data_IF_700562277317
#
_entry.id   IF_700562277317
#
_cell.length_a   1.000
_cell.length_b   1.000
_cell.length_c   1.000
_cell.angle_alpha   90.00
_cell.angle_beta   90.00
_cell.angle_gamma   90.00
#
_symmetry.space_group_name_H-M   'P 1'
#
loop_
_entity.id
_entity.type
_entity.pdbx_description
1 polymer ?
#
# COMPACT_ATOMS: atom_id res chain seq x y z
N UNK A 1 -1.74 27.50 -16.82
CA UNK A 1 -3.08 27.43 -16.42
C UNK A 1 -3.70 26.09 -16.50
N UNK A 2 -4.22 25.63 -15.94
CA UNK A 2 -5.21 24.60 -15.50
C UNK A 2 -6.39 24.64 -14.55
N UNK A 3 -7.08 24.59 -14.91
CA UNK A 3 -8.56 24.78 -13.85
C UNK A 3 -9.00 23.72 -12.42
N UNK A 4 -8.98 23.78 -11.68
CA UNK A 4 -8.82 22.92 -11.10
C UNK A 4 -10.46 23.36 -10.06
N UNK A 5 -11.86 22.61 -10.73
CA UNK A 5 -13.23 22.74 -9.94
C UNK A 5 -12.89 22.42 -8.62
N UNK A 6 -13.08 23.59 -7.62
CA UNK A 6 -13.42 23.02 -6.03
C UNK A 6 -14.84 23.42 -6.13
N UNK A 7 -15.23 22.15 -5.94
CA UNK A 7 -16.56 21.73 -5.62
C UNK A 7 -16.78 22.11 -4.14
N UNK A 8 -17.10 22.96 -3.68
CA UNK A 8 -17.91 23.30 -2.53
C UNK A 8 -19.01 23.44 -2.31
N UNK A 9 -19.49 22.30 -1.38
CA UNK A 9 -20.72 21.89 -1.17
C UNK A 9 -21.11 23.34 0.29
N UNK A 10 -22.50 23.66 -0.01
CA UNK A 10 -23.46 24.55 0.57
C UNK A 10 -22.76 25.11 2.00
N UNK A 11 -22.82 26.24 1.78
CA UNK A 11 -22.83 27.39 2.80
C UNK A 11 -23.67 28.68 2.45
N UNK A 12 -25.02 28.22 2.19
CA UNK A 12 -25.99 28.71 2.39
C UNK A 12 -27.29 28.52 3.15
N UNK A 13 -27.67 28.26 4.05
CA UNK A 13 -28.56 28.01 4.58
C UNK A 13 -28.81 28.72 6.29
N UNK A 14 -27.72 30.25 6.36
CA UNK A 14 -27.85 30.74 8.37
C UNK A 14 -28.63 32.02 7.87
N UNK A 15 -28.18 32.58 6.83
CA UNK A 15 -28.95 33.92 6.80
C UNK A 15 -30.21 34.32 6.81
N UNK A 16 -30.97 33.67 6.40
CA UNK A 16 -32.60 33.43 5.86
C UNK A 16 -33.40 33.35 7.47
N UNK A 17 -33.15 32.93 8.60
CA UNK A 17 -33.73 32.78 9.81
C UNK A 17 -33.51 33.98 10.71
N UNK A 18 -33.17 35.24 10.39
CA UNK A 18 -32.77 36.54 11.37
C UNK A 18 -33.87 37.44 10.74
N UNK A 19 -34.83 37.58 10.19
CA UNK A 19 -35.46 38.51 9.72
C UNK A 19 -37.10 38.20 9.98
N UNK A 20 -37.23 37.26 10.58
CA UNK A 20 -38.98 37.30 10.92
C UNK A 20 -38.70 36.92 12.55
N UNK A 21 -38.43 37.94 13.22
CA UNK A 21 -38.48 38.03 14.83
C UNK A 21 -38.59 39.30 15.04
N UNK A 22 -39.40 40.47 14.42
CA UNK A 22 -39.25 41.68 14.67
C UNK A 22 -40.45 42.72 15.19
N UNK A 23 -41.26 41.70 15.78
CA UNK A 23 -42.87 41.99 15.70
C UNK A 23 -43.69 41.00 16.72
N UNK A 24 -43.65 41.33 18.02
CA UNK A 24 -44.33 41.20 19.10
C UNK A 24 -44.29 42.08 20.61
N UNK A 25 -44.37 43.13 20.53
CA UNK A 25 -44.55 43.95 21.75
C UNK A 25 -45.18 43.47 22.72
N UNK A 26 -44.51 43.56 23.66
CA UNK A 26 -44.85 43.59 25.11
C UNK A 26 -47.03 43.44 25.52
N UNK A 27 -47.02 41.74 26.08
CA UNK A 27 -47.81 41.64 27.34
C UNK A 27 -46.45 41.12 28.13
N UNK A 28 -46.56 42.54 28.77
CA UNK A 28 -45.98 42.22 30.23
C UNK A 28 -46.86 41.82 31.33
N UNK A 29 -47.23 40.10 31.50
CA UNK A 29 -47.43 39.81 32.73
C UNK A 29 -46.37 39.90 33.91
N UNK A 30 -47.18 39.97 34.96
CA UNK A 30 -46.09 40.34 35.84
C UNK A 30 -45.72 39.12 36.32
N UNK A 31 -44.77 38.70 35.40
CA UNK A 31 -43.90 37.14 35.34
C UNK A 31 -43.14 37.27 36.02
N UNK A 32 -43.50 36.98 37.33
CA UNK A 32 -42.84 36.64 38.97
C UNK A 32 -42.67 35.02 38.62
N UNK A 33 -41.38 34.26 38.37
CA UNK A 33 -41.70 32.69 38.54
C UNK A 33 -41.52 32.29 39.44
N UNK A 34 -42.96 31.27 39.04
CA UNK A 34 -43.46 30.42 40.28
C UNK A 34 -42.31 29.85 40.84
N UNK A 35 -42.22 29.66 42.32
CA UNK A 35 -41.31 29.54 43.21
C UNK A 35 -41.28 27.65 43.07
N UNK A 36 -42.38 27.00 42.88
CA UNK A 36 -42.25 25.35 43.13
C UNK A 36 -41.35 25.18 41.31
N UNK A 37 -41.60 26.02 40.40
CA UNK A 37 -40.90 25.66 39.17
C UNK A 37 -39.20 26.39 39.22
N UNK A 38 -38.82 27.30 40.12
CA UNK A 38 -37.50 27.19 41.08
C UNK A 38 -36.46 26.14 41.44
N UNK A 39 -37.31 25.54 42.16
CA UNK A 39 -37.10 24.87 42.84
C UNK A 39 -36.78 23.36 42.09
N UNK A 40 -37.67 22.88 41.53
CA UNK A 40 -37.49 22.26 40.30
C UNK A 40 -36.12 22.09 39.59
N UNK A 41 -36.20 23.62 39.07
CA UNK A 41 -34.96 24.19 38.17
C UNK A 41 -33.82 23.72 38.87
N UNK A 42 -33.67 24.00 40.44
CA UNK A 42 -32.78 23.73 40.86
C UNK A 42 -32.14 22.32 41.61
N UNK A 43 -33.25 21.32 41.52
CA UNK A 43 -33.22 20.25 41.51
C UNK A 43 -32.64 19.64 40.47
N UNK A 44 -33.25 20.10 39.89
CA UNK A 44 -32.30 19.27 38.16
C UNK A 44 -31.20 19.99 37.78
N UNK A 45 -30.91 20.98 37.94
CA UNK A 45 -29.34 21.46 37.92
C UNK A 45 -28.73 20.48 38.87
N UNK A 46 -28.69 20.32 40.32
CA UNK A 46 -27.73 19.55 41.04
C UNK A 46 -27.57 18.34 40.85
N UNK A 47 -28.51 17.37 39.99
CA UNK A 47 -28.37 16.05 39.29
C UNK A 47 -27.43 16.11 38.27
N UNK A 48 -27.87 17.64 37.36
CA UNK A 48 -26.94 17.62 36.52
C UNK A 48 -24.89 17.61 36.54
N UNK A 49 -25.17 18.66 37.46
CA UNK A 49 -23.82 18.64 38.28
C UNK A 49 -23.29 17.88 38.94
N UNK A 50 -23.90 17.13 39.40
CA UNK A 50 -23.46 15.31 40.53
C UNK A 50 -23.17 14.60 39.07
N UNK A 51 -23.85 14.54 38.19
CA UNK A 51 -23.21 13.87 36.54
C UNK A 51 -21.96 14.11 36.33
N UNK A 52 -21.75 15.82 35.91
CA UNK A 52 -20.66 16.21 35.28
C UNK A 52 -19.66 15.78 36.40
N UNK A 53 -19.78 16.04 37.49
CA UNK A 53 -18.69 15.77 38.75
C UNK A 53 -18.32 13.83 38.07
N UNK A 54 -19.16 12.95 38.12
CA UNK A 54 -18.32 11.65 37.95
C UNK A 54 -17.41 11.73 36.74
N UNK A 55 -18.22 12.39 35.21
CA UNK A 55 -17.55 12.46 34.45
C UNK A 55 -16.38 13.20 34.00
N UNK A 56 -16.23 14.59 34.93
CA UNK A 56 -14.95 14.87 35.16
C UNK A 56 -14.18 14.70 36.03
N UNK A 57 -13.96 13.70 37.46
CA UNK A 57 -13.38 13.52 37.61
C UNK A 57 -12.58 12.10 37.24
N UNK A 58 -13.33 11.53 36.30
CA UNK A 58 -12.76 10.83 35.38
C UNK A 58 -11.81 11.08 34.07
N UNK A 59 -12.27 12.34 33.62
CA UNK A 59 -11.64 12.98 33.00
C UNK A 59 -10.19 13.47 33.68
N UNK A 60 -9.31 14.00 32.84
CA UNK A 60 -8.11 14.36 33.20
C UNK A 60 -8.11 16.15 32.51
N UNK A 61 -9.31 16.56 32.06
CA UNK A 61 -9.74 17.62 31.85
C UNK A 61 -9.59 18.78 33.09
N UNK A 62 -8.46 19.74 32.62
CA UNK A 62 -8.00 20.83 33.45
C UNK A 62 -9.50 21.88 33.20
N UNK A 63 -9.74 22.10 31.93
CA UNK A 63 -10.94 22.78 31.65
C UNK A 63 -12.05 22.65 31.96
N UNK A 64 -12.39 21.55 31.71
CA UNK A 64 -13.98 20.89 32.14
C UNK A 64 -13.94 20.84 33.70
N UNK A 65 -13.21 20.63 34.65
CA UNK A 65 -12.76 21.09 36.01
C UNK A 65 -12.68 22.28 36.25
N UNK A 66 -12.19 23.24 35.77
CA UNK A 66 -12.85 25.01 35.76
C UNK A 66 -14.20 25.45 35.56
N UNK A 67 -15.20 24.87 34.71
CA UNK A 67 -15.96 24.55 34.23
C UNK A 67 -17.36 24.18 34.98
N UNK A 68 -16.66 22.99 36.13
CA UNK A 68 -17.53 22.41 36.71
C UNK A 68 -17.38 23.39 37.77
N UNK A 69 -16.44 23.62 38.69
CA UNK A 69 -16.56 24.89 39.82
C UNK A 69 -17.33 26.00 39.26
N UNK A 70 -17.29 26.77 38.11
CA UNK A 70 -18.13 27.65 37.71
C UNK A 70 -19.09 27.31 37.93
N UNK A 71 -19.63 26.07 37.42
CA UNK A 71 -21.09 25.55 37.57
C UNK A 71 -21.67 25.47 39.21
N UNK A 72 -21.04 24.68 39.91
CA UNK A 72 -21.41 24.87 41.42
C UNK A 72 -21.45 25.87 42.17
N UNK A 73 -20.14 26.96 42.06
CA UNK A 73 -20.17 28.32 42.71
C UNK A 73 -21.53 28.81 42.38
N UNK A 74 -21.79 29.16 40.93
CA UNK A 74 -23.14 29.25 40.33
C UNK A 74 -24.39 28.81 40.79
N UNK A 75 -24.52 28.16 41.10
CA UNK A 75 -25.86 26.71 41.62
C UNK A 75 -25.51 27.09 42.91
N UNK A 76 -24.66 27.27 44.07
CA UNK A 76 -24.44 27.90 45.53
C UNK A 76 -25.46 29.47 45.70
N UNK A 77 -24.82 29.94 44.58
CA UNK A 77 -25.38 31.49 44.30
C UNK A 77 -26.72 31.75 44.25
N UNK A 78 -27.32 30.86 43.61
CA UNK A 78 -28.85 30.56 42.99
C UNK A 78 -29.97 30.52 44.25
N UNK A 79 -29.34 29.58 45.02
CA UNK A 79 -29.94 29.18 46.30
C UNK A 79 -29.66 30.11 47.05
N UNK A 80 -28.52 30.26 47.36
CA UNK A 80 -28.60 31.33 48.18
C UNK A 80 -29.75 32.88 47.96
N UNK A 81 -30.12 33.04 46.24
CA UNK A 81 -30.58 33.73 45.91
C UNK A 81 -32.15 33.07 46.12
N UNK A 82 -32.48 32.31 46.03
CA UNK A 82 -33.80 31.63 46.35
C UNK A 82 -34.17 31.69 48.05
N UNK A 83 -33.05 31.73 48.96
CA UNK A 83 -33.63 32.03 50.43
C UNK A 83 -33.60 33.42 50.78
N UNK A 84 -33.47 34.61 49.93
CA UNK A 84 -34.00 35.83 49.81
C UNK A 84 -34.78 36.26 48.86
N UNK A 85 -35.53 35.02 48.65
CA UNK A 85 -36.96 35.22 47.42
C UNK A 85 -36.94 36.17 46.46
N UNK A 86 -35.53 36.76 45.83
CA UNK A 86 -35.11 36.72 44.44
C UNK A 86 -35.50 35.77 43.43
N UNK A 87 -36.14 35.14 43.42
CA UNK A 87 -37.13 33.77 42.81
C UNK A 87 -36.40 33.89 40.86
N UNK A 88 -36.95 35.45 40.64
CA UNK A 88 -36.04 35.51 39.12
C UNK A 88 -34.09 35.34 38.54
N UNK A 89 -33.76 36.08 39.43
CA UNK A 89 -32.20 35.33 39.75
C UNK A 89 -31.44 34.47 39.72
N UNK A 90 -32.30 34.08 41.29
CA UNK A 90 -32.12 32.56 41.03
C UNK A 90 -32.44 31.37 40.21
N UNK A 91 -33.66 31.24 39.02
CA UNK A 91 -33.62 30.60 38.06
C UNK A 91 -32.66 31.26 37.31
N UNK A 92 -31.88 32.51 36.86
CA UNK A 92 -31.41 33.10 35.63
C UNK A 92 -29.84 32.44 36.41
N UNK A 93 -29.51 32.07 37.47
CA UNK A 93 -28.14 31.54 37.75
C UNK A 93 -28.11 29.65 37.31
N UNK A 94 -29.10 29.36 37.79
CA UNK A 94 -29.27 27.98 37.84
C UNK A 94 -29.26 27.39 36.61
N UNK A 95 -30.27 28.31 35.40
CA UNK A 95 -30.03 27.68 34.54
C UNK A 95 -28.35 28.50 33.41
N UNK A 96 -27.71 29.14 34.19
CA UNK A 96 -26.34 29.41 33.88
C UNK A 96 -25.47 28.77 33.90
N UNK A 97 -25.37 27.47 35.55
CA UNK A 97 -24.81 26.51 36.24
C UNK A 97 -25.01 25.37 35.47
N UNK A 98 -26.82 25.32 34.82
CA UNK A 98 -26.76 24.13 33.98
C UNK A 98 -25.86 24.18 32.96
N UNK A 99 -25.92 25.12 32.13
CA UNK A 99 -24.83 25.21 30.81
C UNK A 99 -23.84 24.86 30.97
N UNK A 100 -23.08 25.39 31.97
CA UNK A 100 -21.41 25.36 32.43
C UNK A 100 -21.17 23.79 32.91
N UNK A 101 -22.11 22.98 33.32
CA UNK A 101 -21.96 21.49 33.50
C UNK A 101 -22.04 20.81 32.64
N UNK A 102 -23.32 21.27 31.90
CA UNK A 102 -23.37 20.53 30.66
C UNK A 102 -22.05 20.65 29.33
N UNK A 103 -21.66 21.93 29.79
CA UNK A 103 -20.15 22.07 28.75
C UNK A 103 -18.88 21.85 29.49
N UNK A 104 -18.76 21.84 30.69
CA UNK A 104 -17.99 20.35 31.18
C UNK A 104 -17.59 19.36 30.82
N UNK A 105 -19.43 18.47 30.74
CA UNK A 105 -19.31 16.98 30.29
C UNK A 105 -18.96 17.24 28.72
N UNK A 106 -19.22 18.34 28.20
CA UNK A 106 -19.11 18.12 26.78
C UNK A 106 -17.37 17.70 26.39
N UNK A 107 -16.63 18.50 27.02
CA UNK A 107 -15.32 18.61 27.44
C UNK A 107 -14.99 17.68 27.22
N UNK A 108 -15.15 17.12 28.45
CA UNK A 108 -14.53 15.91 29.42
C UNK A 108 -14.57 14.57 28.46
N UNK A 109 -15.46 14.32 27.88
CA UNK A 109 -16.18 13.33 26.84
C UNK A 109 -15.17 13.53 25.57
N UNK A 110 -15.16 14.62 25.25
CA UNK A 110 -14.62 14.67 24.27
C UNK A 110 -12.61 14.57 23.95
N UNK A 111 -12.57 14.77 25.64
CA UNK A 111 -10.63 14.84 25.93
C UNK A 111 -10.29 13.04 25.79
N UNK A 112 -11.30 12.60 26.65
CA UNK A 112 -11.48 10.93 27.29
C UNK A 112 -11.25 10.27 25.57
N UNK A 113 -12.26 10.94 24.66
CA UNK A 113 -12.34 9.82 23.66
C UNK A 113 -10.88 10.30 22.56
N UNK A 114 -10.60 11.50 22.66
CA UNK A 114 -9.06 11.32 21.81
C UNK A 114 -7.99 11.18 22.70
N UNK A 115 -7.98 11.25 23.88
CA UNK A 115 -6.59 10.26 25.02
C UNK A 115 -7.12 9.02 24.66
N UNK A 116 -8.17 7.86 24.46
CA UNK A 116 -8.27 6.61 24.22
C UNK A 116 -7.54 6.22 22.63
N UNK A 117 -8.21 6.96 22.05
CA UNK A 117 -7.91 7.39 20.46
C UNK A 117 -6.09 7.37 20.22
N UNK A 118 -5.78 8.68 20.72
CA UNK A 118 -4.12 8.32 20.96
C UNK A 118 -3.27 7.38 21.46
N UNK A 119 -3.93 6.44 22.74
CA UNK A 119 -3.36 5.90 23.32
C UNK A 119 -3.48 4.17 22.86
N UNK A 120 -4.13 3.68 22.36
CA UNK A 120 -4.46 3.03 21.29
C UNK A 120 -3.77 3.17 19.74
N UNK A 121 -3.52 3.96 19.13
CA UNK A 121 -2.44 4.34 18.28
C UNK A 121 -0.95 4.38 18.42
N UNK A 122 -0.60 4.93 19.75
CA UNK A 122 0.74 4.68 20.11
C UNK A 122 0.72 2.85 20.65
N UNK A 123 -0.03 2.03 20.92
CA UNK A 123 -0.19 0.87 20.57
C UNK A 123 0.47 0.20 19.78
N UNK A 124 -1.00 0.46 18.60
CA UNK A 124 -0.68 0.06 17.33
C UNK A 124 0.41 0.19 16.57
N UNK A 125 0.92 1.40 16.86
CA UNK A 125 2.13 2.01 16.14
C UNK A 125 3.37 0.85 17.05
N UNK A 126 3.83 0.69 17.84
CA UNK A 126 4.56 0.04 18.92
C UNK A 126 4.96 -1.05 18.75
N UNK A 127 3.38 -1.81 18.35
CA UNK A 127 3.08 -3.66 18.05
C UNK A 127 4.01 -3.61 16.34
N UNK A 128 3.75 -2.43 16.00
CA UNK A 128 3.81 -2.80 14.51
C UNK A 128 5.41 -2.48 14.30
N UNK A 129 6.21 -1.40 15.22
CA UNK A 129 7.48 -1.55 15.15
C UNK A 129 8.42 -2.82 15.89
N UNK A 130 7.98 -3.14 16.67
CA UNK A 130 8.41 -4.64 16.86
C UNK A 130 7.98 -5.51 16.01
N UNK A 131 6.95 -5.67 15.18
CA UNK A 131 7.12 -6.53 14.23
C UNK A 131 8.01 -6.66 13.25
N UNK A 132 8.45 -5.18 12.65
CA UNK A 132 9.18 -4.67 11.62
C UNK A 132 10.57 -4.84 12.37
N UNK A 133 10.74 -4.57 13.47
CA UNK A 133 12.47 -5.08 13.83
C UNK A 133 12.56 -6.52 13.70
N UNK A 134 11.56 -7.27 14.43
CA UNK A 134 11.35 -8.66 14.55
C UNK A 134 11.60 -9.49 12.82
N UNK A 135 11.13 -9.02 11.94
CA UNK A 135 11.14 -9.05 10.52
C UNK A 135 12.90 -8.87 10.01
N UNK A 136 13.17 -8.07 10.22
CA UNK A 136 15.14 -7.24 10.31
C UNK A 136 15.29 -8.26 10.73
N UNK A 137 15.42 -8.76 12.18
CA UNK A 137 16.27 -9.86 12.55
C UNK A 137 16.32 -11.41 12.01
N UNK A 138 14.82 -11.75 11.81
CA UNK A 138 14.57 -13.21 11.16
C UNK A 138 15.41 -12.83 9.80
N UNK A 139 15.46 -12.03 8.51
CA UNK A 139 15.62 -11.77 7.59
C UNK A 139 17.06 -11.53 7.48
N UNK A 140 18.02 -11.20 8.15
CA UNK A 140 19.16 -10.19 8.30
C UNK A 140 19.35 -9.34 7.60
N UNK A 141 18.27 -8.21 7.54
CA UNK A 141 17.89 -7.24 6.72
C UNK A 141 18.68 -6.06 7.80
N UNK A 142 20.25 -5.20 6.95
CA UNK A 142 20.60 -4.30 7.53
C UNK A 142 20.37 -3.20 6.40
N UNK A 143 19.44 -2.49 7.15
CA UNK A 143 19.03 -1.39 6.21
C UNK A 143 18.82 0.05 7.66
N UNK A 144 20.14 1.28 6.96
CA UNK A 144 19.94 2.25 7.52
C UNK A 144 18.60 2.91 7.70
N UNK A 145 18.18 3.40 6.60
CA UNK A 145 16.87 3.61 6.07
C UNK A 145 15.79 3.47 6.97
N UNK A 146 15.98 1.85 6.92
CA UNK A 146 14.57 1.46 7.91
C UNK A 146 14.97 1.65 9.44
N UNK A 147 16.11 1.48 9.52
CA UNK A 147 16.52 1.98 11.66
C UNK A 147 15.89 3.54 11.79
N UNK A 148 16.48 4.30 10.94
CA UNK A 148 16.33 5.98 11.07
C UNK A 148 14.37 6.33 11.06
N UNK A 149 14.26 5.41 9.96
CA UNK A 149 12.36 5.79 10.00
C UNK A 149 11.62 4.73 11.86
N UNK A 150 12.08 3.71 12.04
CA UNK A 150 11.94 3.17 13.26
C UNK A 150 12.40 4.18 14.11
N UNK A 151 13.46 4.94 14.58
CA UNK A 151 14.06 5.83 15.73
C UNK A 151 13.32 7.28 15.42
N UNK A 152 12.98 7.74 14.48
CA UNK A 152 12.11 8.63 14.66
C UNK A 152 10.68 8.21 14.89
N UNK A 153 9.80 7.29 14.14
CA UNK A 153 8.70 7.06 15.09
C UNK A 153 8.83 7.12 16.45
N UNK A 154 9.95 6.44 17.16
CA UNK A 154 9.68 5.85 18.19
C UNK A 154 9.89 7.49 18.94
N UNK A 155 10.63 8.85 18.60
CA UNK A 155 10.81 9.46 19.05
C UNK A 155 9.77 10.50 19.11
N UNK A 156 8.58 10.11 17.88
CA UNK A 156 7.97 11.12 18.02
C UNK A 156 6.75 9.89 19.16
N UNK A 157 6.72 8.62 19.26
CA UNK A 157 5.42 8.75 20.17
C UNK A 157 5.89 9.29 21.16
N UNK A 158 7.14 8.91 21.83
CA UNK A 158 7.91 9.46 22.88
C UNK A 158 7.69 11.27 23.57
N UNK A 159 7.64 12.17 22.39
CA UNK A 159 6.66 13.28 22.31
C UNK A 159 5.36 13.20 22.30
N UNK A 160 5.06 12.20 21.59
CA UNK A 160 3.39 11.85 21.96
C UNK A 160 2.78 11.79 23.58
N UNK A 161 3.46 10.93 24.24
CA UNK A 161 3.34 10.57 25.50
C UNK A 161 3.83 11.94 26.37
N UNK A 162 4.67 13.06 26.18
CA UNK A 162 4.49 13.81 27.01
C UNK A 162 3.76 15.09 26.45
N UNK A 163 2.99 14.87 25.25
CA UNK A 163 2.07 15.95 24.85
C UNK A 163 0.69 15.56 25.81
N UNK A 164 0.34 14.37 25.54
CA UNK A 164 -0.43 13.47 26.50
C UNK A 164 -0.95 14.16 27.72
N UNK A 165 0.74 14.22 28.95
CA UNK A 165 0.58 14.06 30.01
C UNK A 165 0.85 15.79 30.29
N UNK A 166 1.00 16.74 29.19
CA UNK A 166 0.46 17.99 28.91
C UNK A 166 -0.69 18.28 28.80
N UNK A 167 -1.81 17.66 28.48
CA UNK A 167 -3.33 17.75 28.16
C UNK A 167 -3.16 18.22 26.63
N UNK A 168 -2.49 17.90 25.65
CA UNK A 168 -1.80 19.07 24.30
C UNK A 168 -2.96 17.76 23.46
N UNK A 169 -3.83 17.25 23.60
CA UNK A 169 -4.17 16.51 22.52
C UNK A 169 -4.39 16.29 21.19
N UNK A 170 -4.73 17.30 20.60
CA UNK A 170 -4.49 17.46 19.03
C UNK A 170 -2.81 17.49 19.07
N UNK A 171 -1.90 17.96 19.25
CA UNK A 171 -0.78 18.31 19.00
C UNK A 171 -0.22 16.20 19.19
N UNK A 172 -0.36 16.05 20.59
CA UNK A 172 -0.36 14.26 20.55
C UNK A 172 -0.79 13.54 19.55
N UNK A 173 -2.05 13.49 19.10
CA UNK A 173 -2.83 12.59 18.36
C UNK A 173 -2.20 13.29 16.99
N UNK A 174 -1.54 14.38 16.55
CA UNK A 174 -0.84 14.33 15.26
C UNK A 174 0.46 13.74 15.17
N UNK A 175 1.57 13.88 16.19
CA UNK A 175 2.59 12.89 16.31
C UNK A 175 2.32 11.27 16.39
N UNK A 176 1.35 11.31 16.86
CA UNK A 176 0.94 9.72 16.94
C UNK A 176 0.88 9.10 15.27
N UNK A 177 0.05 9.82 14.96
CA UNK A 177 -0.34 9.89 13.15
C UNK A 177 0.73 9.93 12.59
N UNK A 178 1.70 11.13 12.84
CA UNK A 178 3.30 11.01 12.07
C UNK A 178 4.13 9.63 12.41
N UNK A 179 3.83 9.20 13.76
CA UNK A 179 5.04 8.31 14.43
C UNK A 179 4.03 6.95 13.07
N UNK A 180 2.72 6.83 13.34
CA UNK A 180 2.52 5.36 12.77
C UNK A 180 2.87 5.38 10.89
N UNK A 181 2.63 6.69 10.59
CA UNK A 181 3.24 6.86 9.21
C UNK A 181 4.50 6.31 8.75
N UNK A 182 5.53 7.10 9.57
CA UNK A 182 6.66 6.55 9.78
C UNK A 182 7.20 5.02 9.94
N UNK A 183 6.39 4.47 10.80
CA UNK A 183 6.59 2.43 11.18
C UNK A 183 6.19 2.25 9.84
N UNK A 184 4.97 2.70 9.13
CA UNK A 184 3.81 1.99 7.95
C UNK A 184 5.32 2.47 6.58
N UNK A 185 6.16 3.29 6.57
CA UNK A 185 7.37 3.34 5.68
C UNK A 185 8.25 2.46 5.78
N UNK A 186 8.74 2.47 7.24
CA UNK A 186 9.64 1.51 7.39
C UNK A 186 9.23 -0.60 6.94
N UNK A 187 8.01 -0.39 7.43
CA UNK A 187 7.30 -1.85 7.11
C UNK A 187 7.42 -1.70 5.64
N UNK A 188 6.95 -0.85 4.75
CA UNK A 188 7.22 -1.55 3.38
C UNK A 188 8.33 -1.30 2.94
N UNK A 189 9.52 -0.56 3.54
CA UNK A 189 11.01 -0.24 2.99
C UNK A 189 11.52 -2.11 3.13
N UNK A 190 11.28 -2.14 4.87
CA UNK A 190 11.78 -3.64 4.50
C UNK A 190 10.78 -5.25 4.20
N UNK A 191 9.86 -5.48 3.51
CA UNK A 191 9.04 -6.10 2.47
C UNK A 191 9.80 -5.70 1.27
N UNK A 192 9.76 -4.55 1.11
CA UNK A 192 10.64 -4.39 -0.13
C UNK A 192 12.14 -4.85 -0.67
N UNK A 193 12.92 -4.78 0.60
CA UNK A 193 14.42 -5.65 0.70
C UNK A 193 14.06 -6.98 0.89
N UNK A 194 13.24 -7.17 1.76
CA UNK A 194 13.19 -9.05 1.77
C UNK A 194 12.79 -9.33 0.24
N UNK A 195 11.78 -8.78 -0.49
CA UNK A 195 11.39 -9.00 -1.52
C UNK A 195 12.44 -9.15 -2.50
N UNK A 196 13.39 -8.40 -2.64
CA UNK A 196 14.84 -8.58 -3.39
C UNK A 196 15.45 -9.28 -2.93
N UNK A 197 15.81 -9.88 -2.05
CA UNK A 197 16.81 -10.69 -1.49
C UNK A 197 16.57 -11.94 -1.95
N UNK A 198 14.81 -12.48 -1.77
CA UNK A 198 14.57 -13.65 -1.95
C UNK A 198 14.74 -13.56 -3.98
N UNK A 199 14.64 -12.38 -4.52
CA UNK A 199 14.87 -12.55 -6.10
C UNK A 199 16.16 -12.84 -6.78
N UNK A 200 17.30 -12.44 -5.51
CA UNK A 200 18.39 -11.99 -6.01
C UNK A 200 18.69 -13.88 -5.67
N UNK A 201 18.51 -14.40 -4.72
CA UNK A 201 18.95 -15.37 -4.25
C UNK A 201 18.01 -16.68 -5.17
N UNK A 202 17.26 -16.29 -5.34
CA UNK A 202 16.43 -17.39 -6.60
C UNK A 202 17.32 -17.64 -8.18
N UNK A 203 18.10 -15.98 -8.20
CA UNK A 203 18.40 -15.63 -9.32
C UNK A 203 20.18 -16.46 -9.55
N UNK A 204 20.76 -16.26 -8.15
CA UNK A 204 21.78 -16.45 -7.82
C UNK A 204 21.86 -18.43 -8.30
N UNK A 205 20.98 -18.88 -7.50
CA UNK A 205 20.82 -20.21 -7.95
C UNK A 205 20.77 -20.94 -9.44
N UNK A 206 19.90 -20.19 -9.89
CA UNK A 206 19.55 -19.92 -11.47
C UNK A 206 20.70 -20.05 -12.28
N UNK A 207 21.70 -19.08 -11.80
CA UNK A 207 23.24 -18.93 -12.71
C UNK A 207 23.95 -19.93 -12.41
N UNK A 208 24.23 -20.54 -11.29
CA UNK A 208 25.20 -21.79 -11.17
C UNK A 208 24.89 -22.37 -11.89
N UNK A 209 23.26 -22.93 -11.63
CA UNK A 209 22.70 -24.21 -12.69
C UNK A 209 23.45 -23.64 -14.53
N UNK A 210 23.27 -22.61 -14.59
CA UNK A 210 23.78 -21.83 -15.99
C UNK A 210 25.24 -22.08 -16.62
N UNK A 211 25.70 -21.49 -15.23
CA UNK A 211 27.56 -21.90 -15.25
C UNK A 211 27.72 -23.32 -15.68
N UNK A 212 27.43 -24.27 -14.76
CA UNK A 212 27.54 -25.55 -14.44
C UNK A 212 27.65 -26.01 -16.60
N UNK A 213 26.95 -25.85 -16.44
CA UNK A 213 25.97 -26.33 -18.06
C UNK A 213 26.72 -25.65 -19.02
N UNK A 214 27.02 -23.99 -19.19
CA UNK A 214 28.39 -23.45 -19.65
C UNK A 214 29.31 -24.21 -19.93
N UNK A 215 30.09 -24.52 -18.72
CA UNK A 215 31.13 -25.39 -18.44
C UNK A 215 31.19 -26.80 -19.39
N UNK A 216 30.41 -27.51 -18.99
CA UNK A 216 30.30 -28.78 -20.11
C UNK A 216 29.60 -28.50 -21.71
N UNK A 217 29.26 -27.76 -21.91
CA UNK A 217 29.13 -27.60 -23.54
C UNK A 217 30.75 -26.63 -24.15
N UNK A 218 31.33 -25.73 -23.35
CA UNK A 218 32.35 -25.48 -23.80
C UNK A 218 33.68 -26.26 -23.73
N UNK A 219 33.77 -27.28 -22.21
CA UNK A 219 34.65 -28.02 -22.26
C UNK A 219 34.97 -29.45 -23.56
N UNK A 220 33.42 -29.28 -23.86
CA UNK A 220 33.48 -30.21 -25.51
C UNK A 220 34.64 -30.11 -26.30
N UNK A 221 33.97 -28.48 -26.91
CA UNK A 221 34.67 -27.70 -28.27
C UNK A 221 36.26 -27.17 -28.08
N UNK A 222 36.38 -27.37 -26.96
CA UNK A 222 38.28 -26.86 -27.00
C UNK A 222 38.54 -25.65 -27.14
N UNK A 223 37.52 -24.61 -26.71
CA UNK A 223 37.88 -23.17 -27.45
C UNK A 223 37.84 -22.57 -25.95
N UNK A 224 39.42 -22.00 -26.40
CA UNK A 224 39.85 -21.27 -24.90
C UNK A 224 39.47 -19.67 -24.52
N UNK A 225 38.97 -19.50 -25.46
CA UNK A 225 37.94 -17.83 -25.72
C UNK A 225 36.77 -18.03 -24.84
N UNK A 226 36.12 -19.01 -25.25
CA UNK A 226 34.94 -19.50 -24.89
C UNK A 226 35.14 -19.92 -22.80
N UNK A 227 36.42 -20.57 -22.55
CA UNK A 227 36.52 -20.94 -21.21
C UNK A 227 36.82 -19.45 -20.57
N UNK A 228 37.53 -18.67 -20.86
CA UNK A 228 38.09 -17.52 -20.59
C UNK A 228 36.95 -16.54 -20.10
N UNK A 229 35.79 -16.17 -20.89
CA UNK A 229 34.60 -15.68 -20.97
C UNK A 229 34.05 -16.24 -19.87
N UNK A 230 33.88 -17.71 -19.62
CA UNK A 230 32.96 -18.50 -18.50
C UNK A 230 33.67 -18.32 -17.55
N UNK A 231 34.97 -18.43 -17.46
CA UNK A 231 35.80 -18.02 -16.31
C UNK A 231 35.20 -16.60 -15.30
N UNK A 232 35.58 -15.45 -16.64
CA UNK A 232 35.19 -13.88 -16.28
C UNK A 232 33.58 -13.90 -15.55
N UNK A 233 32.66 -14.19 -16.14
CA UNK A 233 31.37 -14.61 -15.87
C UNK A 233 31.31 -15.44 -13.98
N UNK A 234 31.83 -16.37 -13.74
CA UNK A 234 32.05 -16.97 -12.96
C UNK A 234 32.22 -16.24 -11.24
N UNK A 235 33.46 -15.26 -11.88
CA UNK A 235 34.27 -14.32 -10.89
C UNK A 235 33.29 -13.46 -10.82
N UNK A 236 32.31 -13.01 -11.67
CA UNK A 236 31.08 -12.37 -11.31
C UNK A 236 29.93 -12.57 -10.58
N UNK A 237 29.94 -13.64 -10.76
CA UNK A 237 28.93 -14.41 -9.77
C UNK A 237 29.31 -14.57 -8.45
N UNK A 238 30.72 -14.60 -8.29
CA UNK A 238 31.33 -14.96 -6.88
C UNK A 238 31.31 -13.65 -6.54
N UNK A 239 31.30 -12.10 -7.05
CA UNK A 239 31.56 -11.23 -6.52
C UNK A 239 29.96 -10.59 -6.60
N UNK A 240 28.92 -10.86 -7.41
CA UNK A 240 27.70 -11.33 -6.29
C UNK A 240 27.13 -11.67 -5.36
N UNK A 241 27.98 -12.79 -4.81
CA UNK A 241 27.63 -13.39 -3.58
C UNK A 241 27.96 -12.34 -2.37
N UNK A 242 28.96 -11.57 -2.75
CA UNK A 242 29.47 -11.15 -1.64
C UNK A 242 28.79 -9.94 -1.34
N UNK A 243 28.30 -8.63 -2.82
CA UNK A 243 27.45 -8.41 -2.59
C UNK A 243 25.72 -8.68 -2.36
N UNK A 244 25.65 -9.80 -2.22
CA UNK A 244 24.37 -10.12 -1.77
C UNK A 244 24.73 -10.21 0.27
N UNK A 245 25.73 -11.11 0.39
CA UNK A 245 26.43 -11.36 2.09
C UNK A 245 26.52 -9.52 2.03
N UNK A 246 26.73 -8.57 1.74
CA UNK A 246 27.06 -7.39 2.13
C UNK A 246 25.74 -6.35 2.41
N UNK A 247 24.75 -7.30 2.29
CA UNK A 247 23.28 -6.61 1.74
C UNK A 247 23.23 -5.70 0.88
N UNK A 248 23.83 -5.61 -0.21
CA UNK A 248 24.00 -4.60 -1.36
C UNK A 248 22.89 -5.31 -2.35
N UNK A 249 21.42 -5.83 -1.91
CA UNK A 249 20.74 -6.28 -2.71
C UNK A 249 20.44 -5.75 -4.05
N UNK A 250 19.85 -4.83 -4.76
CA UNK A 250 19.88 -3.38 -5.48
C UNK A 250 21.42 -3.78 -6.83
N UNK A 251 22.39 -3.71 -5.88
CA UNK A 251 23.71 -4.02 -6.83
C UNK A 251 24.00 -5.67 -7.55
N UNK A 252 23.61 -6.25 -6.26
CA UNK A 252 23.07 -7.41 -6.74
C UNK A 252 22.29 -8.15 -7.94
N UNK A 253 21.41 -7.56 -7.73
CA UNK A 253 19.90 -7.67 -9.49
C UNK A 253 20.67 -7.50 -10.13
N UNK A 254 21.22 -5.94 -10.76
CA UNK A 254 21.92 -5.68 -11.67
C UNK A 254 23.03 -6.53 -12.35
N UNK A 255 23.85 -6.78 -11.09
CA UNK A 255 24.78 -7.83 -11.48
C UNK A 255 24.54 -9.24 -12.17
N UNK A 256 23.36 -10.00 -11.47
CA UNK A 256 22.88 -11.03 -12.02
C UNK A 256 22.51 -10.64 -13.56
N UNK A 257 21.55 -9.73 -13.66
CA UNK A 257 21.07 -10.01 -14.94
C UNK A 257 22.15 -9.60 -15.94
N UNK A 258 22.91 -9.11 -15.75
CA UNK A 258 24.52 -9.00 -16.71
C UNK A 258 24.83 -10.04 -16.72
N UNK A 259 25.00 -11.38 -15.21
CA UNK A 259 25.59 -12.73 -15.65
C UNK A 259 24.50 -13.38 -16.47
N UNK A 260 23.52 -13.27 -15.86
CA UNK A 260 22.08 -14.13 -16.99
C UNK A 260 22.36 -13.81 -18.27
N UNK A 261 22.33 -12.66 -19.08
CA UNK A 261 22.73 -12.36 -20.35
C UNK A 261 23.76 -13.09 -20.62
N UNK A 262 25.15 -12.82 -20.38
CA UNK A 262 26.44 -13.53 -20.57
C UNK A 262 26.23 -15.01 -21.07
N UNK A 263 25.85 -15.58 -19.38
CA UNK A 263 25.41 -17.25 -19.74
C UNK A 263 24.69 -17.50 -20.60
N UNK A 264 23.40 -16.74 -20.83
CA UNK A 264 22.63 -17.05 -21.88
C UNK A 264 23.27 -17.00 -23.26
N UNK A 265 24.13 -15.85 -23.62
CA UNK A 265 24.66 -15.93 -24.93
C UNK A 265 25.68 -16.63 -25.16
N UNK A 266 26.50 -17.58 -24.41
CA UNK A 266 27.40 -18.49 -24.14
C UNK A 266 26.81 -19.87 -24.89
N UNK A 267 26.01 -20.30 -23.98
CA UNK A 267 25.01 -21.51 -23.98
C UNK A 267 24.34 -21.86 -25.42
N UNK A 268 24.10 -20.18 -26.40
CA UNK A 268 23.74 -19.76 -27.51
C UNK A 268 24.64 -20.05 -28.34
N UNK A 269 25.68 -19.89 -28.40
CA UNK A 269 27.08 -19.83 -29.29
C UNK A 269 27.55 -21.14 -28.74
N UNK A 270 27.53 -21.18 -27.82
CA UNK A 270 27.80 -23.37 -28.08
C UNK A 270 26.41 -24.37 -27.49
N UNK A 271 25.52 -24.57 -28.76
CA UNK A 271 24.42 -25.41 -28.60
C UNK A 271 25.02 -26.86 -28.17
N UNK A 272 24.27 -27.52 -27.61
CA UNK A 272 24.45 -28.94 -27.02
C UNK A 272 24.46 -29.44 -28.55
N UNK A 273 25.47 -30.42 -28.75
CA UNK A 273 25.60 -31.14 -29.93
C UNK A 273 24.31 -32.37 -30.32
N UNK A 274 23.65 -32.51 -28.97
CA UNK A 274 22.16 -33.50 -28.59
C UNK A 274 21.27 -32.31 -28.46
N UNK A 275 20.63 -31.31 -29.61
CA UNK A 275 18.93 -30.70 -29.36
C UNK A 275 18.09 -31.58 -28.74
N UNK A 276 18.23 -32.84 -29.40
CA UNK A 276 17.26 -34.17 -28.91
C UNK A 276 17.63 -34.46 -27.57
N UNK A 277 18.53 -33.75 -26.70
CA UNK A 277 18.80 -34.34 -25.36
C UNK A 277 17.35 -34.35 -24.61
N UNK A 278 16.73 -35.13 -24.06
CA UNK A 278 15.64 -35.18 -23.32
C UNK A 278 15.82 -34.23 -22.03
N UNK A 279 17.03 -34.52 -21.35
CA UNK A 279 17.02 -33.71 -20.33
C UNK A 279 17.03 -32.43 -20.57
N UNK A 280 18.07 -31.51 -21.87
CA UNK A 280 18.08 -30.61 -21.92
C UNK A 280 16.54 -30.10 -22.52
N UNK A 281 15.80 -30.47 -22.89
CA UNK A 281 14.29 -30.23 -23.62
C UNK A 281 13.47 -30.52 -22.09
N UNK A 282 13.56 -31.15 -21.48
CA UNK A 282 13.03 -31.25 -20.04
C UNK A 282 13.32 -29.87 -19.39
N UNK A 283 14.53 -29.17 -19.01
CA UNK A 283 15.16 -27.96 -18.19
C UNK A 283 14.48 -27.12 -18.87
N UNK A 284 14.62 -26.85 -20.48
CA UNK A 284 13.82 -25.91 -21.55
C UNK A 284 12.79 -25.55 -20.76
N UNK A 285 11.78 -26.62 -20.68
CA UNK A 285 9.88 -27.00 -20.92
C UNK A 285 10.45 -26.42 -19.24
N UNK A 286 10.68 -25.88 -17.78
CA UNK A 286 10.97 -25.77 -16.80
C UNK A 286 10.69 -24.36 -16.89
N UNK A 287 11.83 -23.96 -17.96
CA UNK A 287 11.77 -22.32 -18.13
C UNK A 287 10.82 -21.67 -18.79
N UNK A 288 10.13 -22.51 -19.47
CA UNK A 288 9.17 -21.92 -20.05
C UNK A 288 7.67 -21.74 -19.08
N UNK A 289 7.52 -23.20 -18.20
CA UNK A 289 6.80 -23.48 -16.79
C UNK A 289 7.00 -22.09 -16.49
N UNK A 290 8.27 -21.92 -15.58
CA UNK A 290 8.48 -20.51 -14.88
C UNK A 290 7.84 -18.82 -15.17
N UNK A 291 7.95 -19.22 -16.49
CA UNK A 291 7.45 -17.92 -17.13
C UNK A 291 6.22 -17.67 -17.16
N UNK A 292 5.46 -18.36 -17.76
CA UNK A 292 3.91 -18.63 -17.82
C UNK A 292 3.32 -18.72 -15.98
N UNK A 293 4.03 -18.98 -15.23
CA UNK A 293 3.73 -18.70 -13.62
C UNK A 293 3.44 -17.55 -13.28
N UNK A 294 4.87 -17.02 -13.95
CA UNK A 294 5.65 -15.21 -13.35
C UNK A 294 3.96 -14.47 -14.09
N UNK A 295 3.53 -14.71 -15.85
CA UNK A 295 2.79 -14.17 -16.05
C UNK A 295 1.39 -14.45 -15.80
N UNK A 296 1.30 -15.40 -15.22
CA UNK A 296 -0.16 -15.90 -14.21
C UNK A 296 -0.55 -15.01 -12.86
N UNK A 297 0.91 -14.63 -12.39
CA UNK A 297 1.09 -14.01 -10.81
C UNK A 297 0.80 -12.76 -10.90
N UNK A 298 0.51 -11.87 -12.39
CA UNK A 298 0.14 -10.31 -12.56
C UNK A 298 -1.26 -10.30 -12.31
N UNK A 299 -1.89 -9.05 -11.37
CA UNK A 299 -3.15 -8.80 -11.01
C UNK A 299 -3.98 -9.34 -12.29
N UNK A 300 -3.45 -9.31 -13.65
CA UNK A 300 -4.24 -9.06 -14.74
C UNK A 300 -5.01 -10.75 -15.16
N UNK A 301 -3.95 -11.46 -14.75
CA UNK A 301 -4.58 -13.12 -15.06
C UNK A 301 -5.03 -14.13 -13.60
N UNK A 302 -5.28 -13.31 -12.51
CA UNK A 302 -5.32 -13.85 -11.07
C UNK A 302 -6.63 -14.64 -11.34
N UNK A 303 -7.50 -14.37 -12.27
CA UNK A 303 -8.81 -14.86 -12.76
C UNK A 303 -9.12 -16.35 -13.87
N UNK A 304 -7.95 -15.89 -14.65
CA UNK A 304 -7.81 -16.88 -15.63
C UNK A 304 -7.97 -18.69 -15.30
N UNK A 305 -8.70 -19.09 -14.81
CA UNK A 305 -8.96 -20.77 -14.49
C UNK A 305 -8.69 -21.44 -15.47
N UNK A 306 -8.74 -21.53 -16.82
CA UNK A 306 -8.27 -22.09 -17.96
C UNK A 306 -6.45 -22.33 -18.18
N UNK A 307 -5.91 -20.97 -18.25
CA UNK A 307 -4.55 -21.11 -18.34
C UNK A 307 -4.20 -21.39 -17.09
N UNK A 308 -4.50 -21.35 -15.93
CA UNK A 308 -4.19 -21.86 -14.75
C UNK A 308 -4.13 -23.20 -14.72
N UNK A 309 -5.04 -23.99 -15.24
CA UNK A 309 -5.08 -25.13 -15.74
C UNK A 309 -4.18 -26.15 -16.79
N UNK A 310 -3.77 -25.33 -17.72
CA UNK A 310 -2.92 -25.73 -18.21
C UNK A 310 -1.24 -25.83 -18.13
N UNK A 311 -1.26 -24.47 -16.91
CA UNK A 311 -0.42 -24.76 -16.47
C UNK A 311 0.41 -25.88 -15.62
N UNK A 312 -0.85 -26.14 -14.62
CA UNK A 312 -0.47 -26.91 -13.43
C UNK A 312 -0.28 -28.63 -14.77
N UNK A 313 -1.37 -28.51 -15.50
CA UNK A 313 -1.30 -29.61 -15.93
C UNK A 313 0.22 -30.31 -17.10
N UNK A 314 0.83 -29.08 -17.62
CA UNK A 314 2.36 -28.88 -17.72
C UNK A 314 3.66 -29.47 -16.79
N UNK A 315 2.92 -28.90 -15.90
CA UNK A 315 3.99 -28.87 -14.59
C UNK A 315 4.02 -30.75 -13.89
N UNK A 316 2.75 -31.37 -14.11
CA UNK A 316 2.58 -32.41 -13.43
C UNK A 316 3.14 -33.38 -14.73
N UNK A 317 3.20 -33.02 -16.57
CA UNK A 317 3.37 -33.49 -17.07
C UNK A 317 5.35 -33.73 -17.06
N UNK A 318 5.53 -32.50 -16.74
CA UNK A 318 7.42 -32.17 -16.44
C UNK A 318 7.60 -33.23 -15.19
N UNK A 319 7.18 -33.18 -14.11
CA UNK A 319 7.37 -33.85 -13.24
C UNK A 319 7.29 -35.00 -13.59
N UNK A 320 6.79 -35.68 -13.97
CA UNK A 320 6.64 -36.99 -14.71
C UNK A 320 7.80 -37.54 -15.84
N UNK A 321 7.81 -36.47 -16.77
CA UNK A 321 8.80 -36.24 -17.40
C UNK A 321 10.38 -36.87 -16.81
N UNK A 322 10.55 -35.79 -15.40
CA UNK A 322 11.68 -35.97 -14.88
C UNK A 322 11.81 -37.61 -14.37
N UNK A 323 10.85 -37.90 -13.83
CA UNK A 323 10.54 -39.65 -13.51
C UNK A 323 11.20 -40.74 -14.49
N UNK A 324 10.55 -40.29 -15.82
CA UNK A 324 10.79 -41.63 -16.47
C UNK A 324 12.24 -41.52 -17.51
N UNK A 325 12.79 -40.09 -16.97
CA UNK A 325 14.27 -39.94 -17.44
C UNK A 325 15.27 -40.57 -16.23
N UNK A 326 14.70 -40.54 -15.34
CA UNK A 326 15.30 -41.05 -14.15
C UNK A 326 15.62 -42.78 -14.50
N UNK A 327 14.51 -43.05 -14.66
CA UNK A 327 14.28 -44.58 -14.94
C UNK A 327 14.78 -44.93 -16.55
N UNK A 328 15.80 -44.10 -17.23
CA UNK A 328 16.28 -44.20 -18.34
C UNK A 328 15.51 -44.27 -19.75
N UNK A 329 14.18 -43.97 -19.67
CA UNK A 329 12.97 -44.10 -20.51
C UNK A 329 12.88 -42.69 -21.43
N UNK A 330 14.00 -42.47 -22.08
CA UNK A 330 14.42 -41.36 -22.92
C UNK A 330 13.30 -40.62 -23.51
N UNK A 331 12.40 -42.13 -24.77
CA UNK A 331 11.35 -41.57 -25.40
C UNK A 331 10.05 -41.27 -24.86
N UNK A 332 9.76 -41.99 -23.49
CA UNK A 332 8.60 -41.46 -23.43
C UNK A 332 8.23 -40.05 -22.67
N UNK A 333 9.96 -39.71 -21.88
CA UNK A 333 9.84 -38.56 -21.52
C UNK A 333 10.08 -37.51 -22.91
N UNK A 334 10.56 -37.58 -23.66
CA UNK A 334 10.77 -36.65 -24.84
C UNK A 334 9.21 -36.37 -25.15
N UNK A 335 8.16 -37.43 -25.17
CA UNK A 335 6.94 -37.52 -25.54
C UNK A 335 5.86 -36.31 -24.30
N UNK A 336 6.22 -36.51 -23.51
CA UNK A 336 5.50 -35.79 -21.91
C UNK A 336 6.42 -34.26 -21.81
N UNK A 337 7.66 -34.05 -22.63
CA UNK A 337 8.07 -33.17 -22.53
C UNK A 337 7.44 -32.24 -23.54
N UNK A 338 7.37 -32.69 -24.99
CA UNK A 338 6.86 -32.26 -26.06
C UNK A 338 5.20 -31.90 -25.31
N UNK A 339 4.81 -32.74 -24.95
CA UNK A 339 3.10 -32.36 -24.61
C UNK A 339 3.30 -31.36 -23.57
N UNK A 340 3.53 -31.10 -22.74
CA UNK A 340 3.88 -30.44 -21.46
C UNK A 340 4.51 -28.98 -22.12
N UNK A 341 5.56 -28.85 -23.36
CA UNK A 341 5.16 -27.50 -24.14
C UNK A 341 4.72 -27.25 -25.21
N UNK A 342 3.72 -27.64 -25.51
CA UNK A 342 2.25 -27.36 -25.96
C UNK A 342 1.56 -26.44 -24.93
N UNK A 343 1.05 -27.52 -24.45
CA UNK A 343 0.55 -27.12 -22.95
C UNK A 343 0.34 -25.19 -22.53
N UNK A 344 2.06 -25.50 -22.34
CA UNK A 344 2.66 -24.33 -22.01
C UNK A 344 2.24 -22.83 -23.00
N UNK A 345 2.57 -23.39 -24.03
CA UNK A 345 2.43 -22.54 -25.70
C UNK A 345 0.78 -22.38 -25.61
N UNK A 346 0.23 -23.02 -25.31
CA UNK A 346 -1.68 -22.17 -24.84
C UNK A 346 -1.43 -21.64 -23.88
N UNK A 347 -1.01 -21.48 -23.00
CA UNK A 347 -1.07 -20.87 -21.12
C UNK A 347 -0.50 -19.64 -22.01
N UNK A 348 0.81 -19.92 -22.52
CA UNK A 348 1.22 -18.12 -22.93
C UNK A 348 0.98 -17.53 -24.80
N UNK A 349 0.25 -18.55 -25.52
CA UNK A 349 -0.11 -17.93 -26.94
C UNK A 349 -1.27 -16.83 -25.80
N UNK A 350 -1.22 -15.43 -26.35
CA UNK A 350 -1.77 -14.23 -26.42
C UNK A 350 -3.60 -14.74 -27.77
N UNK A 351 -3.11 -15.83 -28.13
CA UNK A 351 -4.63 -16.72 -29.01
C UNK A 351 -5.35 -16.79 -27.79
N UNK A 352 -6.13 -15.42 -27.15
CA UNK A 352 -7.16 -15.76 -26.44
C UNK A 352 -8.26 -15.79 -27.55
N UNK A 353 -9.22 -16.57 -26.98
CA UNK A 353 -9.94 -16.73 -28.15
C UNK A 353 -10.76 -14.92 -29.25
N UNK A 354 -11.08 -14.81 -29.97
CA UNK A 354 -11.57 -13.59 -30.13
C UNK A 354 -12.16 -12.74 -29.42
N UNK A 355 -11.36 -11.48 -29.02
CA UNK A 355 -11.74 -10.87 -28.06
C UNK A 355 -13.39 -10.27 -28.31
N UNK A 356 -13.85 -10.16 -27.15
CA UNK A 356 -15.37 -9.20 -27.78
C UNK A 356 -15.09 -7.68 -27.95
N UNK A 357 -16.13 -6.98 -28.58
CA UNK A 357 -15.46 -5.61 -28.79
C UNK A 357 -15.33 -5.11 -27.34
N UNK A 358 -16.30 -5.07 -26.29
CA UNK A 358 -16.89 -5.04 -24.78
C UNK A 358 -15.14 -4.74 -23.88
N UNK A 359 -14.36 -5.97 -24.25
CA UNK A 359 -13.57 -7.07 -23.51
C UNK A 359 -12.63 -5.96 -24.28
N UNK A 360 -12.18 -5.65 -25.48
CA UNK A 360 -11.35 -5.12 -25.85
C UNK A 360 -11.28 -3.26 -25.34
N UNK A 361 -12.61 -2.86 -25.52
CA UNK A 361 -12.90 -1.85 -24.90
C UNK A 361 -12.21 -1.85 -23.13
N UNK A 362 -12.98 -2.43 -22.56
CA UNK A 362 -12.37 -2.50 -21.05
C UNK A 362 -11.44 -2.57 -20.76
N UNK A 363 -10.16 -3.24 -21.67
CA UNK A 363 -8.79 -3.32 -21.85
C UNK A 363 -8.21 -1.96 -22.08
N UNK A 364 -8.59 -1.34 -23.02
CA UNK A 364 -8.38 0.10 -23.39
C UNK A 364 -8.24 1.24 -22.06
N UNK A 365 -9.42 0.97 -21.64
CA UNK A 365 -10.03 2.03 -20.55
C UNK A 365 -9.09 1.54 -18.97
N UNK A 366 -8.60 0.47 -19.03
CA UNK A 366 -7.00 -0.10 -17.77
C UNK A 366 -6.46 0.57 -18.57
N UNK A 367 -5.45 0.65 -19.61
CA UNK A 367 -4.40 0.87 -19.80
C UNK A 367 -4.44 2.37 -19.97
N UNK A 368 -5.90 2.97 -20.32
CA UNK A 368 -5.87 4.62 -19.89
C UNK A 368 -5.65 4.99 -18.30
N UNK A 369 -6.19 4.45 -17.78
CA UNK A 369 -6.01 4.84 -16.04
C UNK A 369 -4.71 4.50 -15.69
N UNK A 370 -4.05 3.18 -16.33
CA UNK A 370 -2.35 2.94 -15.79
C UNK A 370 -1.59 4.48 -16.55
N UNK A 371 -2.04 4.48 -18.09
CA UNK A 371 -1.38 6.13 -18.63
C UNK A 371 -1.28 7.21 -17.90
N UNK A 372 -2.29 7.10 -17.30
CA UNK A 372 -2.69 8.51 -16.26
C UNK A 372 -1.88 8.45 -14.85
N UNK A 373 -1.34 7.24 -14.51
CA UNK A 373 -0.99 7.13 -13.32
C UNK A 373 0.78 6.79 -13.68
N UNK A 374 1.30 6.82 -14.66
CA UNK A 374 2.54 7.08 -14.84
C UNK A 374 2.82 8.23 -15.03
N UNK A 375 2.08 8.88 -16.29
CA UNK A 375 1.79 10.15 -16.23
C UNK A 375 2.15 11.06 -15.12
N UNK A 376 1.68 10.81 -14.14
CA UNK A 376 1.77 11.58 -13.06
C UNK A 376 3.32 11.49 -12.47
N UNK A 377 4.08 10.11 -12.64
CA UNK A 377 5.21 9.48 -11.96
C UNK A 377 6.41 10.31 -12.56
N UNK A 378 5.92 10.29 -14.42
CA UNK A 378 7.01 11.16 -14.88
C UNK A 378 7.67 12.29 -14.34
N UNK A 379 6.44 13.23 -13.85
CA UNK A 379 6.79 14.29 -13.59
C UNK A 379 7.93 14.66 -12.86
N UNK A 380 8.60 13.62 -11.82
CA UNK A 380 9.55 13.80 -10.84
C UNK A 380 10.48 12.97 -11.67
N UNK A 381 10.89 12.70 -12.59
CA UNK A 381 11.68 11.41 -13.44
C UNK A 381 12.30 12.49 -14.02
N UNK A 382 13.69 12.29 -14.01
CA UNK A 382 14.79 12.70 -15.00
C UNK A 382 15.34 12.19 -15.47
N UNK A 383 14.96 10.47 -15.86
CA UNK A 383 16.12 10.00 -16.24
C UNK A 383 15.53 10.26 -18.20
N UNK A 384 16.70 9.84 -18.88
CA UNK A 384 16.56 10.40 -20.24
C UNK A 384 15.85 9.22 -21.29
N UNK A 385 15.14 10.13 -21.84
CA UNK A 385 13.91 9.10 -22.64
C UNK A 385 12.97 8.74 -22.27
N UNK A 386 12.60 9.23 -20.86
CA UNK A 386 11.35 8.48 -20.10
C UNK A 386 10.14 9.22 -20.93
N UNK A 387 9.89 10.21 -21.45
CA UNK A 387 9.09 11.32 -21.89
C UNK A 387 9.16 10.93 -23.30
N UNK A 388 9.87 10.15 -23.83
CA UNK A 388 9.64 10.00 -25.56
C UNK A 388 8.98 8.49 -25.50
N UNK A 389 9.11 7.28 -24.44
CA UNK A 389 8.99 6.33 -24.26
C UNK A 389 7.09 6.12 -23.89
N UNK A 390 6.66 7.49 -22.72
CA UNK A 390 5.44 7.74 -22.29
C UNK A 390 4.47 8.47 -23.87
N UNK A 391 5.18 9.45 -24.89
CA UNK A 391 4.38 9.78 -25.75
C UNK A 391 4.17 8.59 -26.93
N UNK A 392 4.90 7.67 -26.75
CA UNK A 392 4.93 6.34 -27.95
C UNK A 392 3.79 5.77 -27.34
N UNK A 393 3.73 5.34 -26.00
CA UNK A 393 2.76 4.74 -25.67
C UNK A 393 0.99 5.10 -25.30
N UNK A 394 1.67 6.77 -25.25
CA UNK A 394 -0.15 7.13 -25.69
C UNK A 394 -0.34 7.26 -27.18
N UNK A 395 0.74 7.06 -28.00
CA UNK A 395 0.06 7.19 -29.58
C UNK A 395 0.00 5.90 -29.90
N UNK A 396 0.58 4.81 -29.29
CA UNK A 396 -0.01 3.61 -29.44
C UNK A 396 -1.27 3.28 -29.21
N UNK A 397 -1.74 3.87 -27.72
CA UNK A 397 -3.31 3.60 -27.15
C UNK A 397 -4.08 4.53 -28.40
N UNK A 398 -4.17 5.30 -28.58
CA UNK A 398 -4.53 6.33 -29.75
C UNK A 398 -5.35 5.45 -30.79
N UNK A 399 -3.75 4.83 -31.77
CA UNK A 399 -3.98 3.53 -32.41
C UNK A 399 -5.08 2.55 -31.95
N UNK A 400 -5.06 2.29 -30.86
CA UNK A 400 -5.77 1.26 -30.66
C UNK A 400 -7.37 1.55 -30.78
N UNK A 401 -7.82 2.73 -30.02
CA UNK A 401 -8.87 3.36 -30.13
C UNK A 401 -9.70 3.40 -31.85
N UNK A 402 -8.41 4.09 -32.41
CA UNK A 402 -9.30 4.05 -33.87
C UNK A 402 -9.41 2.30 -34.66
N UNK A 403 -8.43 1.75 -34.29
CA UNK A 403 -8.85 0.01 -34.35
C UNK A 403 -10.37 -0.07 -33.75
N UNK A 404 -10.40 0.14 -32.35
CA UNK A 404 -11.79 -0.77 -32.22
C UNK A 404 -12.95 0.00 -32.20
N UNK A 405 -12.86 1.65 -33.02
CA UNK A 405 -13.70 2.08 -33.38
C UNK A 405 -14.57 1.70 -34.88
N UNK A 406 -13.08 1.32 -35.54
CA UNK A 406 -12.89 0.56 -37.24
C UNK A 406 -13.65 -0.54 -36.81
N UNK A 407 -13.86 -1.06 -35.57
CA UNK A 407 -14.03 -2.40 -35.58
C UNK A 407 -13.09 -3.88 -36.11
N UNK A 408 -11.45 -3.08 -35.76
CA UNK A 408 -10.68 -4.12 -36.55
C UNK A 408 -10.08 -4.65 -35.10
N UNK A 409 -11.05 -5.43 -34.29
CA UNK A 409 -10.15 -6.04 -32.75
C UNK A 409 -9.16 -6.27 -32.91
N UNK A 410 -8.68 -7.42 -33.59
CA UNK A 410 -7.39 -7.80 -33.14
C UNK A 410 -6.28 -7.00 -33.60
N UNK A 411 -6.30 -5.45 -34.57
CA UNK A 411 -5.36 -4.72 -34.44
C UNK A 411 -5.33 -3.97 -33.49
N UNK A 412 -6.84 -3.44 -32.95
CA UNK A 412 -7.23 -3.00 -31.58
C UNK A 412 -6.60 -3.20 -30.44
N UNK A 413 -6.76 -4.78 -30.26
CA UNK A 413 -5.95 -5.60 -29.23
C UNK A 413 -4.46 -5.57 -28.80
N UNK A 414 -3.77 -5.62 -30.61
CA UNK A 414 -2.43 -5.53 -30.95
C UNK A 414 -1.90 -3.85 -30.21
N UNK A 415 -2.24 -3.10 -30.91
CA UNK A 415 -2.32 -1.86 -30.38
C UNK A 415 -1.70 -1.35 -29.21
N UNK A 416 -3.03 -1.82 -28.36
CA UNK A 416 -3.28 -1.75 -26.76
C UNK A 416 -2.59 -2.52 -26.08
N UNK A 417 -1.68 -3.83 -26.49
CA UNK A 417 -0.44 -4.40 -25.96
C UNK A 417 0.45 -3.89 -25.84
N UNK A 418 1.01 -3.21 -26.73
CA UNK A 418 1.95 -2.71 -27.05
C UNK A 418 2.03 -1.31 -26.34
N UNK A 419 0.47 -0.37 -26.08
CA UNK A 419 0.72 0.08 -25.20
C UNK A 419 1.28 0.52 -23.76
N UNK A 420 0.51 -0.56 -23.40
CA UNK A 420 0.22 -1.55 -21.78
C UNK A 420 2.34 -1.62 -21.33
N UNK A 421 2.56 -2.34 -22.43
CA UNK A 421 4.14 -2.82 -22.08
C UNK A 421 4.85 -1.57 -22.18
N UNK A 422 4.68 -0.87 -22.93
CA UNK A 422 5.45 0.82 -22.88
C UNK A 422 5.44 1.51 -21.30
N UNK A 423 3.69 1.69 -21.14
CA UNK A 423 3.77 2.10 -19.91
C UNK A 423 4.17 1.56 -18.60
N UNK A 424 4.51 0.01 -18.72
CA UNK A 424 5.47 -0.87 -17.60
C UNK A 424 6.41 -0.55 -17.50
N UNK A 425 7.23 -0.43 -18.81
CA UNK A 425 8.72 0.20 -18.84
C UNK A 425 9.01 1.45 -17.92
N UNK A 426 7.91 2.52 -18.75
CA UNK A 426 7.88 3.91 -18.05
C UNK A 426 7.91 3.74 -16.52
N UNK A 427 6.97 2.86 -16.46
CA UNK A 427 6.94 2.49 -14.66
C UNK A 427 7.80 1.62 -13.61
N UNK A 428 8.37 1.15 -13.99
CA UNK A 428 10.08 0.08 -13.95
C UNK A 428 10.99 1.41 -14.09
N UNK A 429 11.23 2.05 -14.78
CA UNK A 429 12.03 3.41 -15.18
C UNK A 429 11.61 4.26 -13.87
N UNK A 430 10.97 4.82 -13.59
CA UNK A 430 10.77 5.87 -12.79
C UNK A 430 10.30 5.09 -11.22
N UNK A 431 9.86 3.96 -10.96
CA UNK A 431 9.82 3.62 -9.74
C UNK A 431 10.95 2.60 -9.36
N UNK A 432 12.22 3.01 -9.67
CA UNK A 432 13.19 2.24 -9.59
C UNK A 432 14.33 3.49 -8.80
N UNK A 433 13.83 4.90 -9.08
CA UNK A 433 14.39 5.71 -7.90
C UNK A 433 13.73 6.10 -6.95
#
# INVERSE_FOLDING_TARGET
MNSRKKKRPAIFAVAALLVLYSGMLFAQPSDEPDPEKVQEAIATTQQIIEQARSIVMESASQKARLMLEQAESMQMSAEGKLSTNSLRQSLNLTLEARQLAYQAIAIARQEMKAEGTIMRTIEETSERMAKVRDQMIEYDIRGDRAVKLLDEARNMLEKTRLNLQQHRYQLALKLAESARGRALQAEQYVNRIRSMKGTVERKLALLEKLKERAAERINVLENDQARMQLELVGEQVDQTRQLLNEHRYMAAKLSLENCEKTFRNLIRQFPSQNLNDPEVMLEESYRLLARAEEMLGSEDYAEDTERRGFIDEAKRLLTRAGDELAENRNESALRLINEARALLRLATSDEGGEMTKEEVRSQIERIEAMGDDVAGAVEGCDAPGVRMLLDRAAARLAKARQFLDEGELPNAEAEARIARNLYQRVREICGSL
#
